data_IF_568615857595
#
_entry.id   IF_568615857595
#
_cell.length_a   1.000
_cell.length_b   1.000
_cell.length_c   1.000
_cell.angle_alpha   90.00
_cell.angle_beta   90.00
_cell.angle_gamma   90.00
#
_symmetry.space_group_name_H-M   'P 1'
#
loop_
_entity.id
_entity.type
_entity.pdbx_description
1 polymer ?
#
# COMPACT_ATOMS: atom_id res chain seq x y z
N UNK A 1 8.53 -12.46 -8.08
CA UNK A 1 8.64 -11.86 -9.65
C UNK A 1 7.77 -12.74 -10.06
N UNK A 2 7.02 -11.54 -11.65
CA UNK A 2 6.30 -12.37 -12.24
C UNK A 2 7.30 -12.95 -13.78
N UNK A 3 6.58 -14.12 -13.93
CA UNK A 3 7.05 -14.73 -15.14
C UNK A 3 5.67 -15.35 -15.49
N UNK A 4 5.71 -14.70 -17.32
CA UNK A 4 5.03 -14.82 -18.08
C UNK A 4 5.78 -14.78 -19.47
N UNK A 5 4.79 -15.87 -20.36
CA UNK A 5 5.47 -15.55 -21.92
C UNK A 5 6.87 -16.06 -21.67
N UNK A 6 7.92 -16.40 -20.86
CA UNK A 6 9.10 -16.50 -20.66
C UNK A 6 9.96 -15.01 -20.36
N UNK A 7 9.07 -13.85 -20.24
CA UNK A 7 9.52 -12.67 -19.95
C UNK A 7 9.30 -12.69 -18.19
N UNK A 8 10.46 -12.41 -17.76
CA UNK A 8 10.55 -11.81 -16.20
C UNK A 8 10.55 -10.17 -15.63
N UNK A 9 9.51 -9.74 -14.73
CA UNK A 9 9.62 -9.02 -14.16
C UNK A 9 9.82 -8.69 -12.56
N UNK A 10 10.60 -7.62 -11.96
CA UNK A 10 10.40 -7.25 -10.33
C UNK A 10 10.05 -6.43 -10.64
N UNK A 11 9.97 -5.83 -8.99
CA UNK A 11 8.93 -4.97 -8.20
C UNK A 11 7.27 -5.39 -8.03
N UNK A 12 6.98 -5.84 -6.84
CA UNK A 12 5.62 -5.86 -6.73
C UNK A 12 4.53 -4.95 -6.81
N UNK A 13 4.96 -3.90 -6.51
CA UNK A 13 4.06 -2.44 -7.08
C UNK A 13 4.01 -2.47 -8.74
N UNK A 14 5.02 -2.41 -9.49
CA UNK A 14 4.87 -2.39 -10.69
C UNK A 14 3.90 -3.29 -11.40
N UNK A 15 4.46 -4.59 -10.76
CA UNK A 15 3.73 -6.22 -11.65
C UNK A 15 1.81 -5.56 -10.88
N UNK A 16 1.97 -5.37 -9.61
CA UNK A 16 0.03 -5.46 -9.12
C UNK A 16 -0.47 -3.93 -10.04
N UNK A 17 0.20 -3.20 -10.30
CA UNK A 17 -0.24 -2.23 -10.83
C UNK A 17 -0.65 -2.67 -12.29
N UNK A 18 0.11 -3.64 -12.84
CA UNK A 18 0.08 -4.05 -14.40
C UNK A 18 -1.10 -5.26 -14.58
N UNK A 19 -1.58 -6.15 -13.55
CA UNK A 19 -2.30 -7.10 -13.27
C UNK A 19 -3.47 -6.11 -12.94
N UNK A 20 -3.56 -5.56 -12.11
CA UNK A 20 -4.72 -4.30 -11.97
C UNK A 20 -5.37 -3.88 -13.22
N UNK A 21 -4.65 -3.65 -14.18
CA UNK A 21 -5.23 -2.90 -15.42
C UNK A 21 -5.65 -4.38 -16.32
N UNK A 22 -5.32 -5.87 -16.11
CA UNK A 22 -5.63 -6.72 -16.55
C UNK A 22 -6.93 -7.59 -16.26
N UNK A 23 -7.27 -7.11 -14.52
CA UNK A 23 -8.27 -7.81 -14.25
C UNK A 23 -9.34 -6.55 -13.75
N UNK A 24 -9.39 -5.59 -14.14
CA UNK A 24 -10.44 -4.63 -14.04
C UNK A 24 -10.28 -4.26 -12.56
N UNK A 25 -9.16 -3.72 -11.73
CA UNK A 25 -8.79 -3.35 -10.47
C UNK A 25 -8.35 -2.43 -10.76
N UNK A 26 -8.01 -1.46 -12.00
CA UNK A 26 -7.72 -0.16 -12.30
C UNK A 26 -8.58 1.03 -11.93
N UNK A 27 -8.29 2.55 -12.32
CA UNK A 27 -9.49 3.28 -11.82
C UNK A 27 -9.67 3.44 -14.05
N UNK A 28 -11.25 3.79 -13.90
CA UNK A 28 -11.67 3.75 -15.41
C UNK A 28 -10.95 5.05 -15.93
N UNK A 29 -10.41 5.97 -15.11
CA UNK A 29 -9.87 7.38 -15.56
C UNK A 29 -8.12 8.02 -15.26
N UNK A 30 -7.42 8.27 -15.67
CA UNK A 30 -6.37 9.17 -15.10
C UNK A 30 -6.27 9.33 -13.57
N UNK A 31 -7.51 10.73 -14.02
CA UNK A 31 -7.96 10.37 -12.04
C UNK A 31 -7.87 9.65 -11.20
N UNK A 32 -8.52 8.57 -11.45
CA UNK A 32 -9.26 7.30 -10.83
C UNK A 32 -7.91 6.78 -10.32
N UNK A 33 -6.81 6.58 -11.23
CA UNK A 33 -5.65 5.37 -11.10
C UNK A 33 -4.69 6.37 -10.56
N UNK A 34 -4.58 8.03 -10.47
CA UNK A 34 -3.63 8.62 -9.64
C UNK A 34 -4.17 8.26 -8.39
N UNK A 35 -5.32 8.71 -8.09
CA UNK A 35 -6.20 8.56 -6.26
C UNK A 35 -5.23 7.28 -5.92
N UNK A 36 -5.54 6.26 -6.51
CA UNK A 36 -5.46 4.51 -6.13
C UNK A 36 -4.08 4.26 -6.08
N UNK A 37 -2.99 5.17 -7.16
CA UNK A 37 -1.57 5.03 -6.75
C UNK A 37 -0.99 6.14 -5.84
N UNK A 38 -1.72 6.61 -5.60
CA UNK A 38 -1.41 7.54 -4.41
C UNK A 38 -1.97 6.93 -2.90
N UNK A 39 -2.67 5.75 -2.63
CA UNK A 39 -3.08 5.30 -1.47
C UNK A 39 -2.32 3.94 -1.27
N UNK A 40 -1.94 3.59 -2.77
CA UNK A 40 -0.89 2.00 -2.68
C UNK A 40 0.44 3.14 -2.34
N UNK A 41 1.22 4.02 -3.01
CA UNK A 41 2.33 5.02 -1.90
C UNK A 41 1.76 5.02 -0.48
N UNK A 42 1.09 5.63 -0.25
CA UNK A 42 1.07 6.00 1.44
C UNK A 42 0.70 4.44 1.71
N UNK A 43 0.35 3.32 1.79
CA UNK A 43 0.43 1.90 2.43
C UNK A 43 1.83 1.07 2.49
N UNK A 44 2.50 1.87 1.40
CA UNK A 44 3.69 1.48 1.17
C UNK A 44 4.83 2.39 2.61
N UNK A 45 4.70 3.41 2.47
CA UNK A 45 5.46 4.59 3.34
C UNK A 45 5.02 3.99 4.92
N UNK A 46 3.65 3.58 4.83
CA UNK A 46 3.23 2.50 6.53
C UNK A 46 4.47 1.38 6.83
N UNK A 47 4.30 0.70 5.51
CA UNK A 47 5.20 -0.42 5.67
C UNK A 47 6.78 -0.34 5.82
N UNK A 48 7.47 0.88 5.25
CA UNK A 48 8.81 1.35 5.07
C UNK A 48 9.39 1.56 6.91
N UNK A 49 8.12 2.49 7.31
CA UNK A 49 8.64 2.87 8.88
C UNK A 49 8.36 2.03 9.52
N UNK A 50 7.60 0.54 9.40
CA UNK A 50 7.67 -0.37 10.00
C UNK A 50 8.99 -1.60 10.55
N UNK A 51 8.97 -1.49 8.81
CA UNK A 51 10.22 -2.30 8.00
C UNK A 51 11.35 -1.47 8.78
N UNK A 52 11.48 -0.64 8.53
CA UNK A 52 12.97 0.63 9.16
C UNK A 52 13.06 0.08 10.55
N UNK A 53 12.19 -0.33 11.49
CA UNK A 53 12.52 -0.63 13.20
C UNK A 53 12.22 -2.55 13.16
N UNK A 54 11.42 -3.11 12.48
CA UNK A 54 11.14 -4.48 12.54
C UNK A 54 12.80 -5.03 12.04
N UNK A 55 13.53 -4.66 10.68
CA UNK A 55 14.59 -5.35 10.47
C UNK A 55 15.73 -4.44 11.51
N UNK A 56 15.66 -3.57 12.09
CA UNK A 56 16.76 -3.06 12.65
C UNK A 56 17.52 -4.54 13.77
N UNK A 57 18.46 -4.19 14.12
CA UNK A 57 19.39 -5.34 15.07
C UNK A 57 20.12 -4.17 16.17
N UNK A 58 20.39 -3.40 15.50
CA UNK A 58 20.62 -2.45 17.29
C UNK A 58 19.59 -2.31 17.53
N UNK A 59 19.64 -2.69 18.93
CA UNK A 59 18.05 -2.55 19.81
C UNK A 59 18.03 -1.11 20.61
N UNK A 60 18.65 -0.53 20.71
CA UNK A 60 18.58 1.72 20.71
C UNK A 60 18.21 2.24 19.32
N UNK A 61 18.64 1.75 18.30
CA UNK A 61 18.35 2.32 17.07
C UNK A 61 16.86 1.73 16.57
N UNK A 62 16.45 0.64 16.98
CA UNK A 62 15.41 0.11 17.01
C UNK A 62 14.21 1.00 17.85
N UNK A 63 14.32 0.90 18.93
CA UNK A 63 13.72 1.49 19.83
C UNK A 63 13.12 3.46 19.66
N UNK A 64 14.59 3.74 19.21
CA UNK A 64 14.16 5.10 18.41
C UNK A 64 13.26 5.46 16.99
N UNK A 65 13.41 3.82 16.13
CA UNK A 65 12.61 4.05 14.90
C UNK A 65 10.80 3.22 15.18
N UNK A 66 10.95 2.65 15.87
CA UNK A 66 9.93 2.69 16.22
C UNK A 66 9.19 3.15 17.29
N UNK A 67 9.78 4.24 18.06
CA UNK A 67 8.66 5.59 18.98
C UNK A 67 8.25 6.58 17.65
N UNK A 68 9.51 7.22 16.55
CA UNK A 68 9.36 7.94 15.35
C UNK A 68 8.14 7.46 14.73
N UNK A 69 7.68 5.65 14.35
CA UNK A 69 6.74 5.16 13.98
C UNK A 69 5.06 5.42 14.56
N UNK A 70 5.05 4.88 16.49
CA UNK A 70 4.31 5.38 16.80
C UNK A 70 3.52 6.33 17.07
N UNK A 71 4.86 7.48 16.42
CA UNK A 71 4.38 9.52 16.29
C UNK A 71 3.42 9.59 14.99
N UNK A 72 4.09 8.91 14.24
CA UNK A 72 3.80 8.94 12.74
C UNK A 72 2.34 8.09 12.15
N UNK A 73 2.35 6.97 12.83
CA UNK A 73 2.05 5.52 11.85
C UNK A 73 -0.09 6.32 12.55
N UNK A 74 -0.53 6.80 13.23
CA UNK A 74 -1.56 6.89 13.78
C UNK A 74 -2.68 7.82 13.09
N UNK A 75 -1.56 8.74 12.41
CA UNK A 75 -2.47 9.55 11.80
C UNK A 75 -2.67 9.62 10.39
N UNK A 76 -1.18 8.53 9.75
CA UNK A 76 -1.56 8.17 8.21
C UNK A 76 -2.60 7.14 8.32
N UNK A 77 -2.77 6.32 9.34
CA UNK A 77 -4.10 5.21 9.23
C UNK A 77 -5.51 6.07 9.65
N UNK A 78 -5.44 6.97 10.16
CA UNK A 78 -6.84 7.52 10.72
C UNK A 78 -7.47 8.63 9.32
N UNK A 79 -6.63 8.94 8.34
CA UNK A 79 -6.53 9.19 7.13
C UNK A 79 -7.25 7.56 6.66
N UNK A 80 -6.52 6.88 5.97
CA UNK A 80 -6.88 5.60 5.40
C UNK A 80 -8.21 5.36 6.03
N UNK A 81 -8.01 5.03 6.79
CA UNK A 81 -9.59 4.89 7.41
C UNK A 81 -10.65 5.84 7.25
N UNK A 82 -10.17 6.90 7.27
CA UNK A 82 -11.30 8.05 6.75
C UNK A 82 -11.21 7.99 5.57
N UNK A 83 -10.81 7.59 4.18
CA UNK A 83 -10.90 7.01 2.99
C UNK A 83 -11.93 6.13 2.91
N UNK A 84 -11.45 5.47 3.46
CA UNK A 84 -12.50 3.95 3.48
C UNK A 84 -14.09 4.06 3.19
N UNK A 85 -14.53 5.37 4.78
CA UNK A 85 -15.93 5.07 5.45
C UNK A 85 -16.08 6.04 4.24
N UNK A 86 -15.33 7.28 3.41
CA UNK A 86 -15.89 7.99 2.21
C UNK A 86 -16.41 7.68 1.07
N UNK A 87 -15.86 6.49 0.84
CA UNK A 87 -15.98 5.38 0.02
C UNK A 87 -16.47 3.93 0.08
N UNK A 88 -17.64 3.98 0.44
CA UNK A 88 -17.97 2.92 0.98
C UNK A 88 -17.46 1.78 1.57
N UNK A 89 -16.32 1.55 2.38
CA UNK A 89 -15.70 0.38 2.56
C UNK A 89 -14.48 0.10 1.77
N UNK A 90 -14.46 1.16 0.89
CA UNK A 90 -12.92 0.94 -0.78
C UNK A 90 -12.40 2.16 -0.50
N UNK A 91 -11.14 1.93 -1.14
CA UNK A 91 -10.07 2.99 -1.13
C UNK A 91 -10.83 4.33 -2.08
N UNK A 92 -11.29 3.88 -3.21
CA UNK A 92 -11.87 4.67 -4.43
C UNK A 92 -13.03 4.44 -4.73
N UNK A 93 -14.02 5.56 -4.63
CA UNK A 93 -15.32 5.56 -5.31
C UNK A 93 -16.51 4.31 -4.85
N UNK A 94 -16.28 3.85 -3.78
CA UNK A 94 -17.04 2.57 -3.97
C UNK A 94 -17.09 1.11 -4.14
N UNK A 95 -15.60 1.30 -4.92
CA UNK A 95 -15.33 -0.12 -5.95
C UNK A 95 -14.04 -0.92 -5.53
N UNK A 96 -14.14 -1.82 -5.81
CA UNK A 96 -12.65 -2.84 -4.90
C UNK A 96 -11.56 -2.31 -6.47
N UNK A 97 -10.21 -1.94 -5.42
CA UNK A 97 -9.28 -1.80 -6.84
C UNK A 97 -8.06 -2.40 -6.21
N UNK A 98 -7.03 -2.38 -7.09
CA UNK A 98 -5.44 -2.81 -6.52
C UNK A 98 -5.26 -2.16 -5.05
N UNK A 99 -5.52 -0.94 -4.87
CA UNK A 99 -5.21 -0.38 -3.42
C UNK A 99 -5.73 -1.47 -2.14
N UNK A 100 -7.25 -2.19 -2.41
CA UNK A 100 -7.51 -2.70 -1.18
C UNK A 100 -7.01 -4.03 -1.25
N UNK A 101 -6.37 -4.31 -2.27
CA UNK A 101 -5.49 -5.66 -2.52
C UNK A 101 -4.43 -5.69 -1.37
N UNK A 102 -3.71 -4.45 -2.11
CA UNK A 102 -2.13 -4.33 -1.51
C UNK A 102 -2.64 -3.59 0.05
N UNK A 103 -3.47 -2.90 0.71
CA UNK A 103 -3.58 -2.74 2.01
C UNK A 103 -4.11 -4.02 2.50
N UNK A 104 -4.93 -5.10 2.45
CA UNK A 104 -5.11 -6.58 2.91
C UNK A 104 -3.71 -7.57 2.72
N UNK A 105 -2.97 -7.56 1.80
CA UNK A 105 -2.35 -8.55 1.27
C UNK A 105 -1.12 -8.11 2.49
N UNK A 106 -0.58 -7.11 2.68
CA UNK A 106 0.41 -6.58 3.69
C UNK A 106 0.28 -6.23 5.11
N UNK A 107 -1.14 -6.48 5.06
CA UNK A 107 -1.89 -6.47 6.86
C UNK A 107 -1.54 -7.70 7.61
N UNK A 108 -0.93 -8.62 6.83
CA UNK A 108 -0.60 -10.04 7.83
C UNK A 108 0.84 -10.43 7.94
N UNK A 109 1.58 -9.26 7.79
CA UNK A 109 2.94 -9.42 7.99
C UNK A 109 3.49 -8.63 9.14
#
# INVERSE_FOLDING_TARGET
MLVADRRKVAQSTAICRYLAKQYDLAGKTDWANLHIDATVDTIHDIRHKIAAFHYEEDEKVKAAKRKAAEETLPFILERLDQQVKENDGYFYDGTLSWADLTFVALLVI
#
